data_IF_972118238315
#
_entry.id   IF_972118238315
#
_cell.length_a   1.000
_cell.length_b   1.000
_cell.length_c   1.000
_cell.angle_alpha   90.00
_cell.angle_beta   90.00
_cell.angle_gamma   90.00
#
_symmetry.space_group_name_H-M   'P 1'
#
loop_
_entity.id
_entity.type
_entity.pdbx_description
1 polymer ?
#
# COMPACT_ATOMS: atom_id res chain seq x y z
N UNK A 1 0.68 -7.03 -7.57
CA UNK A 1 0.53 -7.73 -8.79
C UNK A 1 2.24 -8.16 -8.98
N UNK A 2 2.55 -9.19 -9.27
CA UNK A 2 3.61 -9.40 -9.68
C UNK A 2 4.44 -9.24 -10.48
N UNK A 3 5.71 -8.83 -10.51
CA UNK A 3 6.44 -8.07 -11.61
C UNK A 3 7.77 -8.54 -12.33
N UNK A 4 7.89 -9.11 -13.32
CA UNK A 4 9.28 -8.85 -14.03
C UNK A 4 10.26 -7.44 -13.82
N UNK A 5 11.25 -7.47 -13.38
CA UNK A 5 12.57 -6.81 -13.48
C UNK A 5 13.70 -7.28 -14.27
N UNK A 6 14.41 -6.67 -14.98
CA UNK A 6 15.44 -6.73 -15.47
C UNK A 6 16.49 -5.91 -14.02
N UNK A 7 17.47 -6.46 -13.88
CA UNK A 7 18.24 -5.99 -12.61
C UNK A 7 19.61 -5.82 -13.87
N UNK A 8 20.48 -4.83 -13.39
CA UNK A 8 21.76 -4.38 -13.86
C UNK A 8 22.51 -5.31 -13.33
N UNK A 9 23.59 -5.85 -13.95
CA UNK A 9 24.41 -6.96 -13.26
C UNK A 9 25.76 -6.29 -13.00
N UNK A 10 26.53 -6.76 -14.60
CA UNK A 10 27.38 -6.09 -15.06
C UNK A 10 28.15 -6.12 -16.61
N UNK A 11 29.25 -5.23 -17.10
CA UNK A 11 29.50 -5.82 -18.15
C UNK A 11 30.08 -7.04 -18.47
N UNK A 12 29.74 -7.76 -19.34
CA UNK A 12 30.01 -9.63 -19.75
C UNK A 12 31.26 -9.93 -19.29
N UNK A 13 32.30 -8.98 -20.14
CA UNK A 13 33.62 -8.76 -19.81
C UNK A 13 33.96 -8.95 -18.26
N UNK A 14 33.35 -8.63 -17.08
CA UNK A 14 33.69 -8.98 -15.56
C UNK A 14 33.41 -9.74 -15.42
N UNK A 15 31.99 -10.26 -15.96
CA UNK A 15 31.15 -11.39 -15.07
C UNK A 15 31.41 -12.93 -16.09
N UNK A 16 32.44 -12.99 -17.06
CA UNK A 16 32.50 -14.41 -17.29
C UNK A 16 33.90 -14.30 -17.59
N UNK A 17 35.03 -15.37 -18.06
CA UNK A 17 36.21 -15.07 -18.30
C UNK A 17 36.15 -15.57 -19.47
N UNK A 18 37.58 -15.66 -20.11
CA UNK A 18 37.51 -15.87 -21.69
C UNK A 18 37.35 -17.52 -22.26
N UNK A 19 37.19 -18.42 -21.05
CA UNK A 19 36.87 -19.38 -21.01
C UNK A 19 34.94 -19.62 -20.91
N UNK A 20 34.35 -18.53 -20.50
CA UNK A 20 32.94 -18.62 -20.49
C UNK A 20 32.35 -18.95 -19.23
N UNK A 21 33.13 -18.88 -18.38
CA UNK A 21 33.09 -19.49 -17.08
C UNK A 21 32.68 -18.24 -16.11
N UNK A 22 31.55 -18.27 -14.84
CA UNK A 22 31.82 -17.52 -14.39
C UNK A 22 32.52 -16.70 -13.35
N UNK A 23 32.83 -15.32 -12.73
CA UNK A 23 33.82 -15.17 -11.91
C UNK A 23 33.36 -15.01 -11.03
N UNK A 24 34.22 -14.87 -9.88
CA UNK A 24 34.14 -14.53 -8.69
C UNK A 24 33.45 -13.39 -8.36
N UNK A 25 33.33 -12.15 -9.09
CA UNK A 25 32.73 -11.02 -9.39
C UNK A 25 31.04 -10.93 -9.24
N UNK A 26 30.92 -11.93 -10.64
CA UNK A 26 29.30 -12.22 -10.84
C UNK A 26 28.98 -13.39 -9.63
N UNK A 27 29.62 -14.25 -8.98
CA UNK A 27 28.37 -14.96 -8.00
C UNK A 27 28.41 -13.49 -6.95
N UNK A 28 29.42 -13.17 -6.26
CA UNK A 28 29.37 -12.43 -5.37
C UNK A 28 28.16 -11.15 -5.84
N UNK A 29 27.94 -10.84 -6.87
CA UNK A 29 26.17 -9.94 -7.26
C UNK A 29 25.52 -10.68 -7.59
N UNK A 30 25.33 -11.89 -8.03
CA UNK A 30 24.35 -12.44 -7.60
C UNK A 30 24.01 -13.01 -6.07
N UNK A 31 24.50 -13.45 -4.90
CA UNK A 31 24.42 -13.20 -3.52
C UNK A 31 24.24 -12.28 -3.18
N UNK A 32 24.31 -10.88 -3.46
CA UNK A 32 23.98 -9.67 -2.81
C UNK A 32 22.58 -9.24 -3.42
N UNK A 33 21.88 -10.24 -4.39
CA UNK A 33 20.70 -9.80 -4.37
C UNK A 33 19.73 -11.63 -4.38
N UNK A 34 20.46 -11.84 -3.82
CA UNK A 34 19.68 -13.49 -2.99
C UNK A 34 19.20 -14.53 -4.11
N UNK A 35 20.16 -14.40 -5.04
CA UNK A 35 20.01 -15.41 -6.26
C UNK A 35 21.13 -16.34 -6.07
N UNK A 36 20.59 -17.38 -6.32
CA UNK A 36 22.01 -18.82 -6.05
C UNK A 36 22.81 -18.77 -7.76
N UNK A 37 23.67 -19.27 -7.42
CA UNK A 37 24.52 -19.76 -8.87
C UNK A 37 23.78 -20.29 -9.72
N UNK A 38 22.78 -21.10 -9.92
CA UNK A 38 21.81 -21.19 -10.81
C UNK A 38 20.86 -20.94 -11.91
N UNK A 39 20.94 -19.07 -11.25
CA UNK A 39 20.37 -17.92 -11.82
C UNK A 39 21.46 -17.47 -13.44
N UNK A 40 22.42 -18.05 -13.35
CA UNK A 40 23.15 -18.02 -14.38
C UNK A 40 22.56 -17.95 -15.63
N UNK A 41 21.67 -19.23 -15.67
CA UNK A 41 21.34 -19.59 -16.93
C UNK A 41 20.32 -18.56 -17.41
N UNK A 42 19.31 -17.39 -16.56
CA UNK A 42 18.50 -16.88 -16.58
C UNK A 42 18.95 -15.05 -16.80
N UNK A 43 20.85 -15.14 -16.97
CA UNK A 43 21.12 -14.06 -17.22
C UNK A 43 20.74 -13.51 -18.63
N UNK A 44 20.35 -12.30 -19.30
CA UNK A 44 19.94 -11.68 -20.44
C UNK A 44 21.62 -10.94 -20.56
N UNK A 45 22.12 -11.16 -22.21
CA UNK A 45 23.26 -10.29 -22.67
C UNK A 45 22.08 -8.94 -23.53
N UNK A 46 22.26 -7.80 -23.14
CA UNK A 46 21.65 -6.46 -24.15
C UNK A 46 23.06 -5.56 -24.17
N UNK A 47 23.15 -5.26 -25.04
CA UNK A 47 23.99 -4.50 -26.04
C UNK A 47 23.28 -2.68 -25.54
N UNK A 48 24.38 -2.56 -24.73
CA UNK A 48 24.13 -0.96 -24.45
C UNK A 48 25.24 -0.41 -24.97
N UNK A 49 25.53 0.50 -25.83
CA UNK A 49 26.15 1.71 -26.65
C UNK A 49 28.06 0.97 -26.34
N UNK A 50 27.45 -0.41 -27.35
CA UNK A 50 28.95 -1.00 -27.73
C UNK A 50 29.00 -1.53 -26.83
N UNK A 51 28.84 -1.90 -25.42
CA UNK A 51 29.30 -2.89 -24.16
C UNK A 51 28.49 -3.82 -24.53
N UNK A 52 28.21 -5.25 -24.06
CA UNK A 52 27.77 -6.35 -23.95
C UNK A 52 27.13 -5.94 -22.29
N UNK A 53 26.02 -6.04 -21.80
CA UNK A 53 25.59 -5.82 -20.28
C UNK A 53 24.89 -7.04 -19.94
N UNK A 54 25.24 -8.20 -18.72
CA UNK A 54 24.54 -8.57 -18.09
C UNK A 54 23.61 -8.07 -17.50
N UNK A 55 22.18 -8.81 -17.33
CA UNK A 55 20.92 -8.58 -17.29
C UNK A 55 20.33 -9.40 -16.55
N UNK A 56 19.74 -9.91 -15.21
CA UNK A 56 19.41 -10.89 -14.63
C UNK A 56 17.67 -10.93 -14.80
N UNK A 57 16.39 -11.25 -14.71
CA UNK A 57 15.28 -11.22 -14.57
C UNK A 57 14.81 -11.40 -13.51
N UNK A 58 14.67 -10.74 -12.71
CA UNK A 58 13.92 -10.99 -11.36
C UNK A 58 12.61 -10.54 -11.38
N UNK A 59 11.43 -11.99 -10.43
CA UNK A 59 10.60 -11.74 -10.09
C UNK A 59 10.41 -11.33 -8.55
N UNK A 60 9.71 -9.51 -9.25
CA UNK A 60 9.10 -8.74 -7.63
C UNK A 60 7.57 -9.30 -7.22
N UNK A 61 7.77 -10.02 -6.25
CA UNK A 61 6.09 -10.37 -5.18
C UNK A 61 6.02 -9.62 -5.13
N UNK A 62 4.76 -9.49 -5.56
CA UNK A 62 3.60 -8.10 -4.98
C UNK A 62 3.16 -8.39 -3.87
N UNK A 63 3.58 -6.97 -3.14
CA UNK A 63 3.23 -6.98 -1.39
C UNK A 63 1.74 -7.19 -1.23
N UNK A 64 0.93 -8.04 -0.72
CA UNK A 64 -0.48 -8.05 -0.27
C UNK A 64 -0.66 -6.67 0.36
N UNK A 65 -1.67 -5.66 -0.42
CA UNK A 65 -2.60 -4.38 0.02
C UNK A 65 -2.87 -4.30 1.78
N UNK A 66 -3.68 -5.95 2.07
CA UNK A 66 -4.17 -5.69 3.64
C UNK A 66 -2.81 -5.33 4.09
N UNK A 67 -1.62 -6.33 4.36
CA UNK A 67 -0.63 -6.29 5.12
C UNK A 67 0.28 -5.00 4.90
N UNK A 68 0.57 -3.84 3.91
CA UNK A 68 0.64 -2.72 3.90
C UNK A 68 -0.06 -1.77 4.45
N UNK A 69 -1.23 -2.00 4.38
CA UNK A 69 -2.24 -0.82 4.45
C UNK A 69 -2.46 -0.41 5.82
N UNK A 70 -2.64 -1.19 6.43
CA UNK A 70 -2.35 -1.00 8.21
C UNK A 70 -1.27 -0.35 8.56
N UNK A 71 0.05 -0.54 7.84
CA UNK A 71 1.35 -0.30 8.38
C UNK A 71 1.19 1.52 8.09
N UNK A 72 0.76 1.70 6.75
CA UNK A 72 0.92 3.09 5.92
C UNK A 72 -0.01 3.81 6.84
N UNK A 73 -1.61 3.62 6.74
CA UNK A 73 -2.41 4.16 7.48
C UNK A 73 -1.58 4.64 9.00
N UNK A 74 -1.62 3.65 9.94
CA UNK A 74 -1.00 4.09 11.24
C UNK A 74 0.19 5.04 10.80
N UNK A 75 1.44 5.25 10.02
CA UNK A 75 2.58 5.37 9.77
C UNK A 75 2.08 6.99 9.59
N UNK A 76 0.97 7.25 8.59
CA UNK A 76 0.74 8.80 7.87
C UNK A 76 -0.24 8.99 9.42
N UNK A 77 -1.17 8.65 10.30
CA UNK A 77 -2.03 8.79 11.32
C UNK A 77 -0.64 9.64 12.34
N UNK A 78 0.49 9.08 12.77
CA UNK A 78 1.51 9.37 13.66
C UNK A 78 2.33 10.04 13.09
N UNK A 79 2.17 10.92 11.79
CA UNK A 79 3.05 12.01 10.85
C UNK A 79 2.03 13.10 11.13
N UNK A 80 0.77 13.15 11.60
CA UNK A 80 -0.25 14.14 11.35
C UNK A 80 0.42 15.07 12.22
N UNK A 81 0.28 16.81 11.30
CA UNK A 81 1.04 17.97 12.12
C UNK A 81 -0.21 17.83 13.91
N UNK A 82 -0.54 17.54 14.54
CA UNK A 82 -1.64 17.41 15.65
C UNK A 82 -0.78 18.40 16.63
N UNK A 83 -1.29 19.49 16.98
CA UNK A 83 -0.71 20.00 18.15
C UNK A 83 -1.22 19.49 19.24
N UNK A 84 -2.64 18.72 19.73
CA UNK A 84 -2.73 18.43 20.72
C UNK A 84 -3.48 17.28 20.04
N UNK A 85 -3.19 16.51 20.87
CA UNK A 85 -4.19 14.61 20.95
C UNK A 85 -4.66 14.50 22.16
N UNK A 86 -5.88 13.70 21.99
CA UNK A 86 -6.67 13.29 23.05
C UNK A 86 -6.31 11.80 23.71
N UNK A 87 -6.17 11.26 24.76
CA UNK A 87 -6.72 9.98 24.81
C UNK A 87 -7.94 9.74 24.79
N UNK A 88 -8.19 8.58 24.89
CA UNK A 88 -9.68 7.89 25.07
C UNK A 88 -9.51 6.32 24.88
N UNK A 89 -10.58 5.54 26.37
CA UNK A 89 -10.37 3.69 25.94
C UNK A 89 -11.41 3.59 25.08
N UNK A 90 -10.82 2.80 24.59
CA UNK A 90 -11.47 1.58 24.23
C UNK A 90 -12.75 0.72 24.75
N UNK A 91 -13.56 -0.15 23.84
CA UNK A 91 -14.84 -0.50 24.86
C UNK A 91 -14.39 -1.46 25.55
N UNK A 92 -13.34 -1.89 25.19
CA UNK A 92 -12.64 -3.12 26.28
C UNK A 92 -11.91 -2.20 27.81
N UNK A 93 -11.78 -1.12 28.02
CA UNK A 93 -11.58 -0.84 29.42
C UNK A 93 -10.01 -0.52 29.46
N UNK A 94 -9.43 -1.27 28.98
CA UNK A 94 -8.11 -1.19 29.11
C UNK A 94 -7.07 -0.59 28.09
N UNK A 95 -7.74 -0.95 27.20
CA UNK A 95 -6.72 -0.18 26.00
C UNK A 95 -7.52 1.23 25.62
N UNK A 96 -6.09 2.08 25.31
CA UNK A 96 -6.19 3.88 24.92
C UNK A 96 -5.45 4.19 23.67
N UNK A 97 -6.03 4.87 23.01
CA UNK A 97 -5.99 5.33 21.89
C UNK A 97 -5.76 7.33 21.82
N UNK A 98 -4.47 7.37 21.26
CA UNK A 98 -4.36 8.45 21.31
C UNK A 98 -4.85 9.07 19.47
N UNK A 99 -5.91 10.31 19.60
CA UNK A 99 -6.38 10.70 18.29
C UNK A 99 -6.83 12.05 18.39
N UNK A 100 -6.95 12.93 17.31
CA UNK A 100 -7.73 14.37 17.70
C UNK A 100 -8.91 14.34 18.53
N UNK A 101 -10.15 13.72 17.80
CA UNK A 101 -10.82 13.39 18.42
C UNK A 101 -11.50 11.59 18.21
N UNK A 102 -12.41 11.16 19.11
CA UNK A 102 -12.36 9.89 19.23
C UNK A 102 -13.76 9.52 17.58
N UNK A 103 -12.95 8.21 17.11
CA UNK A 103 -13.63 7.92 16.05
C UNK A 103 -14.96 6.96 15.60
N UNK A 104 -15.51 6.76 15.18
CA UNK A 104 -16.76 5.70 15.54
C UNK A 104 -16.69 4.35 14.76
N UNK A 105 -15.89 4.50 13.27
CA UNK A 105 -15.93 3.76 12.43
C UNK A 105 -14.35 4.09 11.46
N UNK A 106 -14.10 2.80 11.09
CA UNK A 106 -13.19 2.64 9.86
C UNK A 106 -13.64 1.90 8.74
N UNK A 107 -14.18 3.23 7.60
CA UNK A 107 -14.43 2.51 6.27
C UNK A 107 -13.06 1.84 5.87
N UNK A 108 -12.88 0.87 4.84
CA UNK A 108 -11.88 0.61 3.49
C UNK A 108 -12.38 -0.41 2.71
N UNK A 109 -12.32 0.36 1.50
CA UNK A 109 -12.78 -0.42 0.51
C UNK A 109 -11.84 -0.10 -0.76
N UNK A 110 -12.02 -1.85 -1.30
CA UNK A 110 -10.95 -1.82 -2.83
C UNK A 110 -11.97 -2.04 -3.42
N UNK A 111 -12.86 -1.23 -4.29
CA UNK A 111 -13.96 -1.51 -5.35
C UNK A 111 -15.10 -2.17 -4.34
N UNK A 112 -15.53 -3.03 -4.33
CA UNK A 112 -16.67 -3.99 -3.31
C UNK A 112 -16.00 -4.97 -2.66
N UNK A 113 -14.11 -4.86 -2.45
CA UNK A 113 -14.16 -5.42 -1.31
C UNK A 113 -13.33 -4.51 -0.19
N UNK A 114 -13.74 -5.32 0.73
CA UNK A 114 -13.43 -4.89 2.62
C UNK A 114 -11.98 -5.46 2.37
N UNK A 115 -11.42 -4.67 2.99
CA UNK A 115 -9.61 -4.87 3.28
C UNK A 115 -9.96 -4.99 4.79
N UNK A 116 -9.05 -6.00 5.14
CA UNK A 116 -8.81 -6.65 6.35
C UNK A 116 -7.67 -5.44 6.94
N UNK A 117 -7.96 -4.23 7.26
CA UNK A 117 -7.11 -3.08 7.84
C UNK A 117 -7.32 -2.98 9.61
N UNK A 118 -6.67 -2.91 10.47
CA UNK A 118 -7.39 -2.39 11.84
C UNK A 118 -6.22 -0.91 11.78
N UNK A 119 -7.04 -0.07 12.31
CA UNK A 119 -6.47 1.47 13.00
C UNK A 119 -7.49 1.89 14.02
N UNK A 120 -6.22 2.48 14.69
CA UNK A 120 -6.95 2.92 15.68
C UNK A 120 -8.38 2.36 16.93
N UNK A 121 -7.83 1.29 16.82
CA UNK A 121 -8.67 0.14 18.05
C UNK A 121 -10.04 -0.20 17.07
N UNK A 122 -10.26 0.74 15.83
CA UNK A 122 -11.36 -0.02 14.53
C UNK A 122 -10.90 -1.30 13.69
N UNK A 123 -11.72 -1.96 13.38
CA UNK A 123 -11.22 -3.10 12.39
C UNK A 123 -12.21 -2.53 11.33
N UNK A 124 -11.51 -2.48 9.64
CA UNK A 124 -12.14 -1.96 9.10
C UNK A 124 -13.68 -2.80 8.18
N UNK A 125 -14.85 -1.90 7.86
CA UNK A 125 -15.81 -2.30 7.21
C UNK A 125 -16.03 -1.89 6.28
N UNK A 126 -17.62 -1.70 5.67
CA UNK A 126 -18.22 -1.01 4.44
C UNK A 126 -19.60 -0.60 5.12
N UNK A 127 -19.55 0.32 6.47
CA UNK A 127 -20.53 1.25 7.22
C UNK A 127 -19.64 2.80 6.84
N UNK A 128 -20.48 3.45 7.23
CA UNK A 128 -20.64 4.74 7.36
C UNK A 128 -21.28 5.72 8.47
N UNK A 129 -21.34 6.78 8.94
CA UNK A 129 -22.44 7.53 8.98
C UNK A 129 -22.45 8.50 8.36
N UNK A 130 -23.97 9.07 8.45
CA UNK A 130 -24.60 10.26 7.74
C UNK A 130 -24.21 11.11 8.71
N UNK A 131 -25.30 12.06 8.53
CA UNK A 131 -25.55 13.91 8.86
C UNK A 131 -26.71 13.34 10.34
N UNK A 132 -25.89 13.67 11.78
CA UNK A 132 -26.90 13.78 12.36
C UNK A 132 -28.26 13.85 12.31
N UNK A 133 -28.61 14.61 11.61
CA UNK A 133 -30.66 15.10 11.38
C UNK A 133 -31.17 15.01 10.27
N UNK A 134 -30.33 15.01 8.98
CA UNK A 134 -30.49 14.79 7.98
C UNK A 134 -30.60 13.42 7.02
N UNK A 135 -29.85 12.70 7.28
CA UNK A 135 -29.58 11.42 6.99
C UNK A 135 -31.08 10.43 7.16
N UNK A 136 -31.07 10.18 6.33
CA UNK A 136 -32.09 8.94 6.49
C UNK A 136 -31.89 8.03 7.24
N UNK A 137 -30.81 7.18 7.22
CA UNK A 137 -30.68 6.29 7.82
C UNK A 137 -29.38 6.42 8.32
N UNK A 138 -29.18 6.02 9.87
CA UNK A 138 -28.25 5.95 11.07
C UNK A 138 -26.88 5.78 10.40
N UNK A 139 -26.84 4.50 10.21
CA UNK A 139 -26.18 3.51 9.42
C UNK A 139 -25.95 3.55 7.90
N UNK A 140 -25.18 3.65 6.86
CA UNK A 140 -25.02 3.82 5.46
C UNK A 140 -24.04 2.56 5.11
N UNK A 141 -24.74 1.80 4.37
CA UNK A 141 -23.53 0.11 3.56
C UNK A 141 -23.44 1.04 2.53
N UNK A 142 -21.78 1.04 2.22
CA UNK A 142 -21.32 0.93 0.87
C UNK A 142 -21.06 0.01 0.51
N UNK A 143 -21.48 -0.32 -0.68
CA UNK A 143 -21.29 -1.54 -1.37
C UNK A 143 -20.39 -1.62 -2.23
N UNK A 144 -19.77 -0.58 -2.56
CA UNK A 144 -18.74 -0.27 -3.49
C UNK A 144 -18.06 0.98 -3.37
N UNK A 145 -16.35 0.93 -3.34
CA UNK A 145 -16.02 2.23 -3.50
C UNK A 145 -16.50 3.55 -4.43
N UNK A 146 -16.82 3.34 -5.58
CA UNK A 146 -17.32 4.87 -6.82
C UNK A 146 -18.55 4.85 -5.69
N UNK A 147 -19.17 4.06 -5.05
CA UNK A 147 -20.64 5.01 -4.49
C UNK A 147 -20.67 5.43 -3.01
N UNK A 148 -19.44 5.65 -2.74
CA UNK A 148 -19.36 6.08 -1.20
C UNK A 148 -19.86 7.82 -1.83
N UNK A 149 -19.14 8.41 -2.67
CA UNK A 149 -20.21 10.07 -2.56
C UNK A 149 -21.71 10.19 -3.10
N UNK A 150 -21.87 9.42 -3.41
CA UNK A 150 -23.05 9.45 -3.94
C UNK A 150 -24.27 9.07 -2.53
N UNK A 151 -23.82 7.92 -1.83
CA UNK A 151 -24.47 7.33 -0.94
C UNK A 151 -24.60 8.47 0.06
N UNK A 152 -23.46 8.89 0.75
CA UNK A 152 -23.05 9.64 1.77
C UNK A 152 -24.40 11.20 1.40
N UNK A 153 -24.34 11.45 0.16
CA UNK A 153 -24.88 12.69 -0.36
C UNK A 153 -26.21 12.60 -0.71
N UNK A 154 -26.67 11.43 -1.07
CA UNK A 154 -27.91 11.25 -1.37
C UNK A 154 -29.30 10.56 0.03
N UNK A 155 -28.66 9.35 0.64
CA UNK A 155 -29.00 9.27 1.88
C UNK A 155 -28.28 9.67 3.22
N UNK A 156 -26.99 9.82 2.75
CA UNK A 156 -26.65 10.54 4.09
C UNK A 156 -26.57 11.66 4.59
N UNK A 157 -26.75 12.72 3.33
CA UNK A 157 -27.14 14.39 3.47
C UNK A 157 -25.64 14.74 3.93
N UNK A 158 -24.38 14.40 3.85
CA UNK A 158 -23.00 14.57 3.24
C UNK A 158 -22.80 14.92 2.04
N UNK A 159 -21.93 16.00 1.87
CA UNK A 159 -20.90 16.26 0.75
C UNK A 159 -19.72 15.65 1.48
N UNK A 160 -19.31 15.01 1.09
CA UNK A 160 -17.94 14.09 1.08
C UNK A 160 -16.73 15.09 0.34
N UNK A 161 -17.19 15.20 -0.92
CA UNK A 161 -15.78 16.08 -1.86
C UNK A 161 -15.71 17.70 -1.20
N UNK A 162 -14.58 17.74 -0.93
CA UNK A 162 -13.95 19.19 -0.02
C UNK A 162 -14.12 20.20 -1.27
N UNK A 163 -14.05 20.14 -2.27
CA UNK A 163 -14.03 21.32 -3.79
C UNK A 163 -15.97 21.85 -3.60
N UNK A 164 -16.49 20.70 -3.54
CA UNK A 164 -18.28 20.91 -3.49
C UNK A 164 -18.42 21.24 -2.77
N UNK A 165 -18.12 21.03 -1.30
CA UNK A 165 -18.66 21.42 -0.18
C UNK A 165 -18.09 23.16 -0.14
N UNK A 166 -16.70 23.31 -0.34
CA UNK A 166 -16.32 24.91 -0.86
C UNK A 166 -17.05 25.42 -1.67
N UNK A 167 -17.59 24.66 -2.51
CA UNK A 167 -18.40 25.71 -3.53
C UNK A 167 -19.63 26.60 -3.04
N UNK A 168 -20.12 25.06 -2.07
CA UNK A 168 -21.86 25.05 -1.69
C UNK A 168 -21.83 26.11 -0.86
N UNK A 169 -20.45 27.06 0.05
CA UNK A 169 -20.38 27.88 1.17
C UNK A 169 -20.30 29.02 0.68
#
# INVERSE_FOLDING_TARGET
EDKKKLIKLMPEKIGFDEKGQSTQALSKKLQSLNEADEAISRIKRVDEKGQTILYIEKNIVGINLEDILSKIINNCINQLPIKKMMSYQLEDGWTSVNFVRPIKNLLVLHGAKILKVSSLGFEANNKSFGHRFESKDKLLNIDHADNYEKILLETGGVIANFNQRKEKI
#
